data_IF_239949934766
#
_entry.id   IF_239949934766
#
_cell.length_a   1.000
_cell.length_b   1.000
_cell.length_c   1.000
_cell.angle_alpha   90.00
_cell.angle_beta   90.00
_cell.angle_gamma   90.00
#
_symmetry.space_group_name_H-M   'P 1'
#
loop_
_entity.id
_entity.type
_entity.pdbx_description
1 polymer ?
#
# COMPACT_ATOMS: atom_id res chain seq x y z
N UNK A 1 38.24 19.48 22.13
CA UNK A 1 36.67 20.04 23.00
C UNK A 1 36.53 21.63 21.87
N UNK A 2 37.22 22.61 22.36
CA UNK A 2 37.08 23.63 21.71
C UNK A 2 37.05 23.84 20.35
N UNK A 3 37.51 23.02 19.29
CA UNK A 3 37.22 22.54 17.82
C UNK A 3 36.01 22.60 17.95
N UNK A 4 35.46 21.34 18.21
CA UNK A 4 34.11 21.01 18.00
C UNK A 4 32.82 21.87 18.27
N UNK A 5 33.30 22.48 19.46
CA UNK A 5 31.94 23.83 19.62
C UNK A 5 32.01 24.98 18.57
N UNK A 6 33.83 25.13 18.06
CA UNK A 6 33.67 25.84 16.99
C UNK A 6 32.80 26.09 15.58
N UNK A 7 32.97 24.65 15.27
CA UNK A 7 32.02 23.47 13.92
C UNK A 7 30.97 23.84 14.33
N UNK A 8 30.40 23.82 15.62
CA UNK A 8 28.74 24.15 15.43
C UNK A 8 28.33 25.67 15.75
N UNK A 9 29.23 26.86 15.75
CA UNK A 9 28.78 27.90 15.35
C UNK A 9 28.92 27.72 14.37
N UNK A 10 29.98 27.76 13.46
CA UNK A 10 30.12 27.90 12.09
C UNK A 10 29.50 27.10 11.34
N UNK A 11 28.71 26.03 11.61
CA UNK A 11 27.42 25.73 10.81
C UNK A 11 25.94 26.32 10.85
N UNK A 12 25.98 26.66 11.98
CA UNK A 12 24.73 28.01 12.34
C UNK A 12 24.55 29.32 11.89
N UNK A 13 25.86 29.67 11.61
CA UNK A 13 26.04 30.66 10.67
C UNK A 13 26.18 30.53 9.39
N UNK A 14 26.52 29.50 9.03
CA UNK A 14 26.10 29.43 7.31
C UNK A 14 25.04 29.18 7.16
N UNK A 15 23.99 28.51 8.05
CA UNK A 15 22.87 27.85 7.91
C UNK A 15 21.94 29.84 8.28
N UNK A 16 22.29 30.06 9.10
CA UNK A 16 21.90 31.48 9.13
C UNK A 16 22.07 32.24 7.70
N UNK A 17 22.95 32.30 6.80
CA UNK A 17 23.60 33.03 5.92
C UNK A 17 22.78 32.35 4.52
N UNK A 18 22.70 31.34 4.45
CA UNK A 18 22.08 30.21 3.47
C UNK A 18 20.70 31.05 3.60
N UNK A 19 19.71 30.94 4.39
CA UNK A 19 18.28 31.80 4.98
C UNK A 19 18.25 32.62 3.99
N UNK A 20 19.35 33.71 4.40
CA UNK A 20 19.21 35.59 4.11
C UNK A 20 19.40 35.42 2.55
N UNK A 21 20.20 34.74 1.68
CA UNK A 21 20.96 34.34 0.25
C UNK A 21 19.96 34.47 -0.87
N UNK A 22 18.78 33.03 0.11
CA UNK A 22 18.22 32.28 -0.44
C UNK A 22 16.19 32.84 -0.41
N UNK A 23 16.22 34.39 0.51
CA UNK A 23 15.57 35.19 0.23
C UNK A 23 15.53 36.30 -0.57
N UNK A 24 16.65 36.35 -1.16
CA UNK A 24 16.66 37.73 -2.19
C UNK A 24 16.53 37.36 -3.70
N UNK A 25 16.38 35.75 -4.41
CA UNK A 25 15.89 35.49 -5.47
C UNK A 25 15.18 34.86 -5.70
N UNK A 26 13.95 34.85 -5.04
CA UNK A 26 12.58 34.11 -4.97
C UNK A 26 11.52 34.97 -5.28
N UNK A 27 10.67 34.84 -6.21
CA UNK A 27 8.95 35.22 -5.80
C UNK A 27 8.80 35.15 -4.78
N UNK A 28 8.02 36.65 -4.08
CA UNK A 28 7.49 36.35 -2.90
C UNK A 28 6.26 35.35 -2.80
N UNK A 29 6.16 34.12 -2.02
CA UNK A 29 5.51 33.33 -1.76
C UNK A 29 5.51 31.65 -1.76
N UNK A 30 6.55 31.48 -2.33
CA UNK A 30 7.39 30.02 -2.68
C UNK A 30 7.71 29.88 -1.10
N UNK A 31 6.68 28.67 -1.25
CA UNK A 31 6.88 27.86 0.00
C UNK A 31 7.75 26.47 -0.56
N UNK A 32 9.37 26.81 -0.30
CA UNK A 32 10.15 25.66 -0.62
C UNK A 32 9.86 24.21 -0.02
N UNK A 33 9.30 23.28 -0.60
CA UNK A 33 9.22 21.89 -0.19
C UNK A 33 10.78 21.40 0.18
N UNK A 34 10.44 20.74 1.11
CA UNK A 34 12.13 19.93 1.42
C UNK A 34 12.78 19.67 0.31
N UNK A 35 12.46 18.60 -0.60
CA UNK A 35 13.63 18.57 -1.79
C UNK A 35 14.43 19.95 -2.28
N UNK A 36 13.63 21.10 -2.42
CA UNK A 36 14.31 22.20 -3.08
C UNK A 36 15.22 22.75 -1.89
N UNK A 37 14.76 23.24 -0.90
CA UNK A 37 16.12 23.05 0.19
C UNK A 37 17.24 22.11 0.23
N UNK A 38 16.76 21.02 0.28
CA UNK A 38 18.09 20.22 0.33
C UNK A 38 19.01 20.53 -1.07
N UNK A 39 18.07 20.40 -2.13
CA UNK A 39 18.88 20.37 -3.53
C UNK A 39 19.81 21.76 -3.28
N UNK A 40 19.48 23.01 -2.68
CA UNK A 40 19.94 24.13 -2.35
C UNK A 40 21.28 24.06 -1.29
N UNK A 41 20.87 23.37 -0.18
CA UNK A 41 22.17 23.36 0.45
C UNK A 41 22.99 21.94 -0.36
N UNK A 42 22.96 20.72 -1.44
CA UNK A 42 24.23 20.34 -1.74
C UNK A 42 24.37 21.17 -2.95
N UNK A 43 24.07 21.74 -3.96
CA UNK A 43 24.34 23.11 -5.00
C UNK A 43 25.44 23.66 -4.50
N UNK A 44 25.80 23.93 -2.99
CA UNK A 44 26.75 25.08 -2.20
C UNK A 44 27.68 23.81 -2.12
N UNK A 45 27.95 22.32 -2.12
CA UNK A 45 28.76 21.49 -2.31
C UNK A 45 29.14 20.69 -3.27
N UNK A 46 28.51 21.46 -4.81
CA UNK A 46 28.42 21.01 -5.84
C UNK A 46 28.19 20.19 -6.76
N UNK A 47 26.98 19.71 -5.54
CA UNK A 47 26.23 18.93 -6.31
C UNK A 47 24.29 18.89 -6.52
N UNK A 48 24.41 18.13 -7.58
CA UNK A 48 22.36 18.60 -8.41
C UNK A 48 22.07 17.97 -8.55
N UNK A 49 21.33 17.91 -7.11
CA UNK A 49 20.17 17.11 -6.50
C UNK A 49 18.86 17.09 -7.15
N UNK A 50 18.53 18.06 -8.46
CA UNK A 50 17.48 18.19 -9.20
C UNK A 50 17.75 17.24 -10.13
N UNK A 51 19.16 17.19 -10.83
CA UNK A 51 19.79 16.31 -12.18
C UNK A 51 19.32 15.13 -11.78
N UNK A 52 20.22 14.77 -10.15
CA UNK A 52 20.06 13.16 -9.95
C UNK A 52 18.61 12.85 -10.14
N UNK A 53 17.76 13.31 -9.24
CA UNK A 53 16.26 12.62 -8.98
C UNK A 53 15.25 12.93 -10.63
N UNK A 54 15.49 14.23 -11.09
CA UNK A 54 14.54 13.88 -12.61
C UNK A 54 15.42 13.54 -13.75
N UNK A 55 16.38 13.64 -13.94
CA UNK A 55 17.81 13.65 -15.11
C UNK A 55 18.14 14.91 -15.66
N UNK A 56 18.95 14.97 -16.46
CA UNK A 56 19.32 16.16 -17.16
C UNK A 56 19.84 15.60 -18.71
N UNK A 57 18.74 15.66 -19.73
CA UNK A 57 19.37 15.39 -21.07
C UNK A 57 20.59 16.12 -21.94
N UNK A 58 21.09 17.37 -21.23
CA UNK A 58 21.78 18.24 -21.62
C UNK A 58 23.41 17.91 -20.82
N UNK A 59 23.06 17.41 -19.75
CA UNK A 59 24.71 16.69 -18.57
C UNK A 59 24.59 15.03 -18.81
N UNK A 60 23.51 14.25 -19.77
CA UNK A 60 23.89 12.90 -19.48
C UNK A 60 23.22 12.33 -18.42
N UNK A 61 22.34 13.14 -17.81
CA UNK A 61 22.29 12.36 -16.52
C UNK A 61 20.98 11.74 -16.64
N UNK A 62 20.90 10.47 -16.40
CA UNK A 62 19.61 9.60 -16.00
C UNK A 62 19.41 9.54 -15.15
N UNK A 63 17.63 10.21 -14.70
CA UNK A 63 17.18 10.30 -13.32
C UNK A 63 16.43 9.03 -12.46
N UNK A 64 16.71 8.93 -11.00
CA UNK A 64 16.88 8.09 -10.28
C UNK A 64 15.05 7.67 -10.72
N UNK A 65 14.13 9.20 -11.14
CA UNK A 65 12.93 8.65 -11.17
C UNK A 65 12.38 8.25 -12.31
N UNK A 66 12.96 8.65 -13.27
CA UNK A 66 12.87 7.91 -14.51
C UNK A 66 12.97 6.76 -14.60
N UNK A 67 14.50 6.22 -14.08
CA UNK A 67 14.67 4.68 -13.90
C UNK A 67 13.77 3.81 -13.16
N UNK A 68 13.12 4.26 -11.47
CA UNK A 68 12.02 3.89 -10.72
C UNK A 68 10.91 3.47 -12.03
N UNK A 69 10.59 4.55 -12.69
CA UNK A 69 9.37 4.71 -13.23
C UNK A 69 9.00 4.11 -14.63
N UNK A 70 10.37 2.97 -14.51
CA UNK A 70 10.17 1.49 -15.40
C UNK A 70 9.52 0.41 -14.85
N UNK A 71 9.18 0.39 -13.43
CA UNK A 71 8.47 -0.79 -12.42
C UNK A 71 7.31 0.67 -12.64
N UNK A 72 5.99 -0.37 -13.19
CA UNK A 72 4.98 0.61 -13.14
C UNK A 72 4.63 1.23 -11.58
N UNK A 73 4.54 -0.11 -10.40
CA UNK A 73 4.09 0.70 -9.49
C UNK A 73 4.74 1.68 -8.41
N UNK A 74 6.27 1.90 -9.12
CA UNK A 74 6.83 3.10 -8.33
C UNK A 74 6.52 4.77 -9.42
N UNK A 75 6.00 3.93 -10.00
CA UNK A 75 5.74 5.65 -10.97
C UNK A 75 4.71 6.70 -9.87
N UNK A 76 4.43 6.57 -9.20
CA UNK A 76 3.66 7.36 -8.29
C UNK A 76 4.77 8.30 -6.73
N UNK A 77 5.84 7.36 -6.73
CA UNK A 77 6.55 7.33 -5.59
C UNK A 77 7.49 9.25 -5.88
N UNK A 78 7.46 9.76 -4.52
CA UNK A 78 7.82 10.93 -4.70
C UNK A 78 9.07 11.37 -3.97
N UNK A 79 9.79 12.60 -4.58
CA UNK A 79 11.36 12.78 -4.08
C UNK A 79 11.27 12.73 -2.31
N UNK A 80 10.65 12.75 -1.66
CA UNK A 80 10.15 12.94 -0.01
C UNK A 80 10.05 11.60 -0.22
N UNK A 81 9.45 10.73 -0.48
CA UNK A 81 9.70 9.10 0.00
C UNK A 81 10.83 8.43 -0.23
N UNK A 82 12.00 9.37 -1.29
CA UNK A 82 12.85 8.62 -1.41
C UNK A 82 13.98 9.06 -0.60
N UNK A 83 13.96 10.82 -0.29
CA UNK A 83 14.90 11.36 0.74
C UNK A 83 14.38 11.03 2.12
N UNK A 84 13.06 10.34 2.41
CA UNK A 84 13.14 9.71 3.76
C UNK A 84 13.48 7.75 3.94
N UNK A 85 13.56 7.59 3.05
CA UNK A 85 14.16 6.23 2.78
C UNK A 85 16.04 6.21 3.63
N UNK A 86 15.92 7.24 2.20
CA UNK A 86 17.73 7.59 2.22
C UNK A 86 18.11 8.30 4.25
N UNK A 87 16.89 9.34 4.62
CA UNK A 87 17.28 9.62 6.04
C UNK A 87 17.03 8.41 7.16
N UNK A 88 16.21 7.64 6.68
CA UNK A 88 16.01 6.19 7.58
C UNK A 88 17.36 5.39 8.00
N UNK A 89 17.91 5.24 6.70
CA UNK A 89 19.28 4.47 6.56
C UNK A 89 20.20 5.30 7.52
N UNK A 90 20.65 6.43 6.80
CA UNK A 90 21.26 7.05 7.75
C UNK A 90 21.16 7.34 9.15
N UNK A 91 20.45 7.56 9.68
CA UNK A 91 19.84 7.73 11.53
C UNK A 91 20.16 6.09 11.63
N UNK A 92 19.32 5.33 11.02
CA UNK A 92 20.14 3.57 11.51
C UNK A 92 21.14 3.50 12.24
N UNK A 93 22.15 3.93 10.52
CA UNK A 93 23.57 3.82 11.16
C UNK A 93 23.87 4.68 12.32
N UNK A 94 23.65 5.65 12.35
CA UNK A 94 24.02 6.45 13.49
C UNK A 94 23.68 5.87 14.60
N UNK A 95 22.39 5.66 14.62
CA UNK A 95 21.91 5.29 16.19
C UNK A 95 22.84 3.53 16.27
N UNK A 96 23.06 2.88 15.45
CA UNK A 96 23.59 2.00 15.86
C UNK A 96 25.33 1.56 15.90
N UNK A 97 25.55 2.82 15.68
CA UNK A 97 27.43 3.49 15.94
C UNK A 97 26.66 4.01 17.40
N UNK A 98 26.15 4.88 17.60
CA UNK A 98 25.29 5.28 19.13
C UNK A 98 25.44 4.24 20.18
N UNK A 99 24.70 3.14 19.92
CA UNK A 99 24.15 2.27 20.69
C UNK A 99 25.98 1.05 20.64
N UNK A 100 26.37 0.63 19.45
CA UNK A 100 28.30 0.28 19.63
C UNK A 100 28.98 0.88 20.26
N UNK A 101 28.70 2.47 21.00
CA UNK A 101 29.77 3.29 21.65
C UNK A 101 29.31 3.24 23.15
N UNK A 102 28.02 2.19 23.39
CA UNK A 102 27.68 2.38 25.19
C UNK A 102 26.69 3.40 25.47
N UNK A 103 26.16 4.37 24.40
CA UNK A 103 24.80 5.47 24.79
C UNK A 103 23.75 4.84 24.63
N UNK A 104 22.79 5.25 25.57
CA UNK A 104 21.93 4.51 26.15
C UNK A 104 20.38 5.71 26.25
N UNK A 105 19.36 5.43 26.29
CA UNK A 105 18.40 6.20 26.59
C UNK A 105 17.92 7.41 25.33
N UNK A 106 17.68 8.36 25.91
CA UNK A 106 18.26 9.89 25.16
C UNK A 106 19.16 10.14 24.75
N UNK A 107 20.11 9.27 25.04
CA UNK A 107 21.77 9.76 24.48
C UNK A 107 22.04 9.13 23.00
N UNK A 108 21.20 8.15 23.00
CA UNK A 108 20.99 7.68 21.24
C UNK A 108 20.75 8.08 20.27
N UNK A 109 20.80 8.37 19.06
CA UNK A 109 19.87 9.12 18.11
C UNK A 109 18.25 8.03 17.67
N UNK A 110 17.28 8.83 17.51
CA UNK A 110 16.75 8.29 17.02
C UNK A 110 16.34 7.87 15.23
N UNK A 111 15.83 6.62 14.79
CA UNK A 111 15.58 6.63 13.36
C UNK A 111 14.65 7.52 13.09
N UNK A 112 14.62 8.39 12.05
CA UNK A 112 14.01 9.20 11.47
C UNK A 112 13.70 9.37 9.80
N UNK A 113 12.53 9.92 9.79
CA UNK A 113 12.05 10.38 8.26
C UNK A 113 11.64 11.58 8.28
N UNK A 114 11.49 12.22 9.62
CA UNK A 114 11.25 14.07 9.55
C UNK A 114 11.78 14.72 8.98
N UNK A 115 10.86 15.72 8.44
CA UNK A 115 11.71 17.11 7.54
C UNK A 115 13.17 17.38 8.03
N UNK A 116 13.10 17.76 9.58
CA UNK A 116 14.41 18.02 9.94
C UNK A 116 15.65 17.48 10.05
N UNK A 117 14.95 15.85 9.88
CA UNK A 117 15.99 15.04 9.83
C UNK A 117 16.78 15.18 8.11
N UNK A 118 15.73 14.94 7.02
CA UNK A 118 16.19 15.55 5.86
C UNK A 118 16.99 16.43 5.36
N UNK A 119 16.23 17.95 5.99
CA UNK A 119 17.14 18.65 5.44
C UNK A 119 18.58 19.07 6.55
N UNK A 120 18.87 18.12 7.53
CA UNK A 120 19.86 17.91 8.63
C UNK A 120 21.26 17.00 7.39
N UNK A 121 20.38 15.96 6.80
CA UNK A 121 21.42 15.32 6.01
C UNK A 121 22.91 15.69 4.92
N UNK A 122 24.11 15.16 5.42
CA UNK A 122 25.05 15.47 4.44
C UNK A 122 24.88 14.92 3.82
N UNK A 123 25.52 15.37 2.57
CA UNK A 123 25.59 15.06 1.13
C UNK A 123 26.18 13.81 1.01
N UNK A 124 27.37 13.31 1.77
CA UNK A 124 27.70 12.26 1.84
C UNK A 124 27.04 11.28 2.49
N UNK A 125 26.45 11.36 3.24
CA UNK A 125 24.93 10.09 3.23
C UNK A 125 24.40 10.19 2.33
N UNK A 126 23.89 11.09 1.38
CA UNK A 126 22.94 10.91 0.57
C UNK A 126 23.76 10.26 -0.58
N UNK A 127 25.05 10.37 -1.24
CA UNK A 127 25.95 10.08 -1.84
C UNK A 127 25.92 8.53 -1.36
N UNK A 128 26.33 7.95 -0.40
CA UNK A 128 26.22 6.63 0.44
C UNK A 128 25.03 5.44 0.14
N UNK A 129 23.79 6.11 0.18
CA UNK A 129 22.43 5.55 0.45
C UNK A 129 21.91 5.68 -0.80
N UNK A 130 21.81 7.39 -1.77
CA UNK A 130 20.76 6.60 -2.52
C UNK A 130 20.84 5.41 -3.58
N UNK A 131 21.63 5.05 -4.24
CA UNK A 131 22.10 4.06 -4.93
C UNK A 131 21.75 2.33 -4.23
N UNK A 132 21.58 2.32 -2.80
CA UNK A 132 20.91 1.39 -2.27
C UNK A 132 19.79 1.55 -1.73
N UNK A 133 19.18 2.82 -1.71
CA UNK A 133 17.85 3.15 -1.58
C UNK A 133 17.26 2.90 -2.78
N UNK A 134 17.68 3.04 -3.81
CA UNK A 134 16.94 2.81 -5.56
C UNK A 134 17.07 1.55 -5.39
N UNK A 135 17.97 0.70 -5.53
CA UNK A 135 17.69 -1.15 -5.07
C UNK A 135 16.76 -1.33 -4.63
N UNK A 136 16.88 -0.82 -3.03
CA UNK A 136 15.51 -0.92 -2.33
C UNK A 136 14.19 -1.00 -3.05
N UNK A 137 13.94 0.01 -3.38
CA UNK A 137 12.52 0.62 -3.92
C UNK A 137 12.45 -0.38 -5.06
N UNK A 138 13.02 -1.22 -5.90
CA UNK A 138 13.15 -2.16 -7.29
C UNK A 138 12.76 -3.31 -6.27
N UNK A 139 13.43 -3.57 -5.43
CA UNK A 139 13.21 -4.77 -4.51
C UNK A 139 11.86 -4.62 -4.04
N UNK A 140 10.74 -3.34 -3.42
CA UNK A 140 10.03 -3.47 -2.76
C UNK A 140 8.89 -3.72 -4.28
N UNK A 141 9.22 -3.29 -5.20
CA UNK A 141 8.09 -3.14 -6.17
C UNK A 141 8.00 -5.15 -6.48
N UNK A 142 9.09 -5.88 -6.32
CA UNK A 142 9.56 -7.24 -6.59
C UNK A 142 8.49 -8.00 -5.14
N UNK A 143 8.82 -7.49 -4.05
CA UNK A 143 7.75 -8.33 -2.61
C UNK A 143 6.45 -7.91 -3.36
N UNK A 144 6.23 -6.37 -3.75
CA UNK A 144 4.21 -6.19 -3.65
C UNK A 144 4.14 -7.13 -5.21
N UNK A 145 4.55 -7.57 -6.70
CA UNK A 145 4.40 -8.73 -7.25
C UNK A 145 3.63 -9.81 -6.63
N UNK A 146 4.95 -10.17 -5.66
CA UNK A 146 4.91 -11.61 -5.12
C UNK A 146 3.96 -11.55 -3.95
N UNK A 147 3.23 -10.37 -3.92
CA UNK A 147 1.89 -10.29 -2.53
C UNK A 147 0.43 -9.57 -3.86
N UNK A 148 0.40 -9.77 -4.96
CA UNK A 148 -0.14 -9.45 -5.88
C UNK A 148 -0.77 -7.99 -5.95
N UNK A 149 0.19 -7.55 -5.80
CA UNK A 149 -0.04 -5.86 -6.11
C UNK A 149 0.61 -5.48 -7.22
N UNK A 150 0.15 -5.07 -8.12
CA UNK A 150 0.72 -5.41 -9.53
C UNK A 150 0.91 -3.58 -10.27
N UNK A 151 -0.23 -2.90 -9.45
CA UNK A 151 -0.67 -1.35 -10.30
C UNK A 151 -0.89 -0.48 -8.96
N UNK A 152 0.00 1.04 -9.50
CA UNK A 152 -0.01 1.89 -8.61
C UNK A 152 -1.96 1.81 -7.89
N UNK A 153 -2.72 1.55 -8.99
CA UNK A 153 -4.32 2.05 -8.47
C UNK A 153 -4.48 0.63 -6.77
N UNK A 154 -4.00 -0.41 -7.03
CA UNK A 154 -4.05 -1.42 -6.02
C UNK A 154 -3.64 -1.28 -5.12
N UNK A 155 -2.64 -0.06 -5.26
CA UNK A 155 -1.46 0.02 -3.90
C UNK A 155 -1.99 0.75 -2.99
N UNK A 156 -2.08 0.25 -1.84
CA UNK A 156 -3.25 0.63 -0.29
C UNK A 156 -2.42 1.91 0.37
N UNK A 157 -1.11 2.09 0.55
CA UNK A 157 -0.31 2.72 0.73
C UNK A 157 0.77 3.19 0.44
N UNK A 158 0.78 4.03 -0.58
CA UNK A 158 2.23 4.23 -0.76
C UNK A 158 3.30 4.83 0.20
N UNK A 159 3.12 5.28 1.38
CA UNK A 159 3.80 5.54 2.46
C UNK A 159 4.65 4.68 2.96
N UNK A 160 3.94 2.96 2.83
CA UNK A 160 4.59 2.21 3.66
C UNK A 160 6.07 1.41 2.24
N UNK A 161 5.84 2.14 0.81
CA UNK A 161 7.34 2.32 0.20
C UNK A 161 8.47 2.24 0.54
N UNK A 162 8.53 3.40 1.46
CA UNK A 162 9.90 4.01 1.92
C UNK A 162 10.14 3.24 2.68
N UNK A 163 9.63 2.77 4.11
CA UNK A 163 10.41 1.89 4.86
C UNK A 163 10.49 0.36 4.76
N UNK A 164 9.84 0.23 3.43
CA UNK A 164 9.77 -1.33 3.15
C UNK A 164 10.90 -1.10 2.13
N UNK A 165 11.36 -0.21 1.21
CA UNK A 165 12.59 0.31 0.56
C UNK A 165 14.02 -0.25 1.36
N UNK A 166 13.58 1.00 2.65
CA UNK A 166 14.77 1.23 3.41
C UNK A 166 15.37 -0.42 3.75
N UNK A 167 14.39 -1.35 4.14
CA UNK A 167 14.56 -2.44 4.77
C UNK A 167 15.05 -3.69 3.57
N UNK A 168 14.37 -3.54 2.89
CA UNK A 168 14.77 -4.25 1.40
C UNK A 168 16.71 -3.51 0.86
N UNK A 169 16.84 -2.53 0.73
CA UNK A 169 17.89 -1.99 0.63
C UNK A 169 19.28 -2.84 1.42
N UNK A 170 18.78 -2.87 3.19
CA UNK A 170 19.50 -3.26 4.14
C UNK A 170 19.62 -4.59 3.94
N UNK A 171 18.39 -5.83 3.71
CA UNK A 171 18.29 -7.33 3.46
C UNK A 171 18.88 -7.79 1.77
N UNK A 172 19.24 -6.85 1.50
CA UNK A 172 19.47 -7.30 -0.48
C UNK A 172 18.64 -8.65 -0.37
N UNK A 173 18.99 -9.99 -1.24
CA UNK A 173 18.64 -10.92 -1.56
C UNK A 173 17.82 -12.44 -0.29
N UNK A 174 18.50 -11.71 1.02
CA UNK A 174 17.94 -12.23 2.30
C UNK A 174 16.11 -11.89 2.25
N UNK A 175 15.91 -11.04 1.41
CA UNK A 175 14.09 -10.88 1.64
C UNK A 175 13.49 -11.87 1.10
N UNK A 176 14.40 -12.74 0.58
CA UNK A 176 13.72 -14.08 -0.36
C UNK A 176 13.53 -15.00 0.93
N UNK A 177 14.16 -15.54 1.95
CA UNK A 177 14.70 -16.56 2.65
C UNK A 177 13.09 -16.48 3.40
N UNK A 178 12.35 -17.58 3.47
CA UNK A 178 11.51 -18.06 3.10
C UNK A 178 10.58 -17.18 4.70
N UNK A 179 11.28 -17.42 5.77
CA UNK A 179 10.86 -16.73 7.09
C UNK A 179 11.13 -14.67 6.80
N UNK A 180 11.76 -14.88 6.39
CA UNK A 180 11.69 -13.12 6.58
C UNK A 180 10.70 -12.66 5.65
N UNK A 181 10.74 -13.42 4.29
CA UNK A 181 9.82 -12.92 3.47
C UNK A 181 8.38 -12.63 3.87
N UNK A 182 8.01 -14.14 5.06
CA UNK A 182 7.00 -13.90 5.63
C UNK A 182 6.48 -13.08 6.99
N UNK A 183 7.59 -12.62 7.37
CA UNK A 183 7.55 -11.51 8.47
C UNK A 183 6.97 -10.03 7.67
N UNK A 184 8.04 -9.71 6.38
CA UNK A 184 7.53 -8.74 5.72
C UNK A 184 6.27 -8.63 4.96
N UNK A 185 5.72 -10.03 4.94
CA UNK A 185 4.30 -10.12 4.75
C UNK A 185 3.71 -9.76 5.72
N UNK A 186 3.46 -10.14 6.99
CA UNK A 186 2.40 -9.95 8.43
C UNK A 186 2.55 -8.57 8.52
N UNK A 187 4.37 -7.91 8.26
CA UNK A 187 4.04 -6.09 8.78
C UNK A 187 3.53 -5.27 7.51
N UNK A 188 3.46 -5.81 6.27
CA UNK A 188 2.87 -5.52 5.13
C UNK A 188 1.23 -5.27 5.52
N UNK A 189 0.58 -6.21 5.46
CA UNK A 189 -0.98 -6.78 5.45
C UNK A 189 -1.17 -5.78 6.87
N UNK A 190 -0.66 -6.30 8.22
CA UNK A 190 -0.98 -5.47 9.10
C UNK A 190 -0.96 -3.89 9.15
N UNK A 191 0.34 -3.45 8.20
CA UNK A 191 -0.18 -1.85 7.93
C UNK A 191 -1.40 -1.75 7.13
N UNK A 192 -1.75 -2.48 6.19
CA UNK A 192 -2.58 -2.68 5.19
C UNK A 192 -4.28 -2.06 6.32
N UNK A 193 -4.06 -3.61 6.67
CA UNK A 193 -5.63 -3.94 7.14
C UNK A 193 -6.04 -3.37 8.47
N UNK A 194 -4.96 -3.03 9.55
CA UNK A 194 -5.00 -1.90 10.35
C UNK A 194 -5.52 -0.71 10.09
N UNK A 195 -4.96 -0.18 9.07
CA UNK A 195 -5.05 1.44 8.57
C UNK A 195 -4.60 2.12 8.79
N UNK A 196 -3.21 1.69 9.66
CA UNK A 196 -1.96 2.63 10.25
C UNK A 196 -0.83 4.24 9.35
N UNK A 197 -1.54 3.96 7.82
CA UNK A 197 -0.90 4.73 7.42
C UNK A 197 -0.82 5.64 6.70
N UNK A 198 -2.56 5.79 7.19
CA UNK A 198 -3.28 7.04 6.27
C UNK A 198 -2.87 8.53 7.20
N UNK A 199 -2.26 8.62 8.50
CA UNK A 199 -2.12 10.01 8.80
C UNK A 199 -0.98 9.89 9.76
N UNK A 200 -0.36 11.04 9.76
CA UNK A 200 0.89 10.85 11.21
C UNK A 200 1.89 10.25 11.26
N UNK A 201 2.25 9.79 9.82
CA UNK A 201 3.14 8.30 9.69
C UNK A 201 4.80 8.35 9.75
N UNK A 202 5.09 9.80 9.64
CA UNK A 202 6.59 9.98 9.97
C UNK A 202 7.48 8.92 10.94
N UNK A 203 6.72 8.80 12.22
CA UNK A 203 7.37 8.56 13.37
C UNK A 203 6.97 6.77 12.84
N UNK A 204 5.97 6.49 12.48
CA UNK A 204 5.94 5.11 12.10
C UNK A 204 6.49 4.38 11.14
N UNK A 205 7.15 5.19 10.05
CA UNK A 205 7.94 4.76 9.23
C UNK A 205 9.61 4.61 9.64
N UNK A 206 9.57 5.56 10.53
CA UNK A 206 11.13 5.59 10.63
C UNK A 206 11.33 5.11 11.97
N UNK A 207 10.12 3.92 12.85
CA UNK A 207 10.44 2.88 13.58
C UNK A 207 10.23 1.73 12.79
N UNK A 208 9.21 1.26 12.13
CA UNK A 208 9.14 0.21 11.16
C UNK A 208 10.46 -0.30 10.42
N UNK A 209 11.61 0.67 9.89
CA UNK A 209 12.39 0.23 9.55
C UNK A 209 13.47 -0.10 10.45
N UNK A 210 13.43 0.42 11.96
CA UNK A 210 14.32 -0.83 12.94
C UNK A 210 14.25 -1.84 13.20
N UNK A 211 12.20 -1.70 13.32
CA UNK A 211 11.65 -2.54 14.56
C UNK A 211 11.72 -4.17 13.36
N UNK A 212 11.49 -3.72 12.43
CA UNK A 212 11.31 -4.96 11.31
C UNK A 212 13.20 -5.63 10.88
N UNK A 213 13.84 -5.15 11.13
CA UNK A 213 15.06 -5.47 10.70
C UNK A 213 15.44 -6.01 12.47
N UNK A 214 14.88 -5.66 13.55
CA UNK A 214 15.66 -6.37 14.66
C UNK A 214 14.42 -7.82 14.85
N UNK A 215 13.40 -7.74 14.50
CA UNK A 215 12.46 -8.30 14.54
C UNK A 215 12.85 -10.03 13.15
N UNK A 216 13.22 -9.52 12.61
CA UNK A 216 14.14 -10.76 11.66
C UNK A 216 15.27 -11.44 11.83
N UNK A 217 15.94 -10.50 13.05
CA UNK A 217 17.28 -11.12 13.77
C UNK A 217 16.64 -11.67 14.99
N UNK A 218 15.52 -11.60 15.51
CA UNK A 218 14.81 -11.86 16.69
C UNK A 218 13.46 -12.03 16.96
N UNK A 219 13.23 -13.07 16.82
CA UNK A 219 11.48 -13.36 16.98
C UNK A 219 11.15 -12.65 17.95
N UNK A 220 11.50 -12.53 19.04
CA UNK A 220 10.70 -12.32 20.69
C UNK A 220 10.96 -10.09 20.27
N UNK A 221 11.23 -9.82 19.29
CA UNK A 221 11.20 -8.26 18.93
C UNK A 221 10.03 -7.90 17.71
N UNK A 222 8.55 -7.96 18.42
CA UNK A 222 8.01 -8.10 17.61
C UNK A 222 7.27 -6.72 16.93
N UNK A 223 7.19 -6.17 15.95
CA UNK A 223 7.60 -4.73 15.52
C UNK A 223 6.03 -3.59 16.04
N UNK A 224 5.99 -2.65 16.28
CA UNK A 224 4.62 -1.70 16.92
C UNK A 224 3.89 -1.73 15.89
N UNK A 225 4.13 -1.90 14.48
CA UNK A 225 3.44 -1.97 13.54
C UNK A 225 2.00 -3.12 13.46
N UNK A 226 2.98 -4.59 14.21
CA UNK A 226 2.10 -5.55 14.22
C UNK A 226 1.62 -5.73 15.50
N UNK A 227 2.68 -4.52 16.57
CA UNK A 227 1.21 -5.05 17.50
C UNK A 227 0.35 -4.12 18.01
N UNK A 228 0.56 -2.88 17.48
CA UNK A 228 -0.53 -1.80 16.31
C UNK A 228 -2.17 -2.38 16.12
N UNK A 229 -1.62 -3.29 14.73
CA UNK A 229 -3.11 -3.59 13.98
C UNK A 229 -4.15 -4.05 14.66
N UNK A 230 -4.92 -3.57 14.03
CA UNK A 230 -6.05 -4.50 14.73
C UNK A 230 -7.37 -4.28 13.53
N UNK A 231 -8.16 -5.66 13.70
CA UNK A 231 -8.86 -5.61 12.46
C UNK A 231 -10.11 -6.19 13.12
N UNK A 232 -10.82 -5.00 13.07
CA UNK A 232 -12.65 -5.03 13.83
C UNK A 232 -13.11 -6.08 12.37
N UNK A 233 -13.79 -7.77 12.77
CA UNK A 233 -14.66 -7.98 11.65
C UNK A 233 -15.95 -6.86 11.50
N UNK A 234 -16.56 -6.14 12.10
CA UNK A 234 -17.40 -4.80 11.90
C UNK A 234 -17.21 -3.79 10.76
N UNK A 235 -15.53 -3.56 10.33
CA UNK A 235 -15.31 -3.52 9.49
C UNK A 235 -16.00 -3.50 8.04
N UNK A 236 -16.10 -4.79 7.81
CA UNK A 236 -16.10 -5.50 6.27
C UNK A 236 -17.58 -4.55 6.33
N UNK A 237 -18.72 -4.56 7.47
CA UNK A 237 -19.87 -3.85 7.35
C UNK A 237 -20.21 -2.75 6.80
N UNK A 238 -19.04 -1.80 6.88
CA UNK A 238 -19.14 -0.06 6.81
C UNK A 238 -18.02 -0.15 5.35
N UNK A 239 -17.33 -1.40 5.33
CA UNK A 239 -16.36 -0.54 4.51
C UNK A 239 -17.21 -0.29 2.99
N UNK A 240 -17.17 0.96 2.26
CA UNK A 240 -18.26 1.03 1.18
C UNK A 240 -17.15 1.62 0.05
N UNK A 241 -16.07 2.00 0.54
CA UNK A 241 -15.31 3.35 -0.25
C UNK A 241 -14.30 2.53 -0.65
N UNK A 242 -14.20 2.28 -2.47
CA UNK A 242 -13.51 1.45 -2.84
C UNK A 242 -11.62 2.38 -3.01
N UNK A 243 -11.47 3.72 -2.35
CA UNK A 243 -10.24 4.37 -2.15
C UNK A 243 -9.51 3.95 -0.65
N UNK A 244 -10.27 3.36 0.40
CA UNK A 244 -9.50 3.10 1.50
C UNK A 244 -8.90 1.89 1.56
N UNK A 245 -7.84 2.03 2.14
CA UNK A 245 -6.21 0.83 1.69
C UNK A 245 -7.25 -0.61 2.77
N UNK A 246 -7.88 -0.66 3.39
CA UNK A 246 -8.08 -1.66 3.88
C UNK A 246 -9.13 -2.82 2.36
N UNK A 247 -9.98 -1.78 1.82
CA UNK A 247 -10.58 -1.84 0.55
C UNK A 247 -10.09 -2.63 -0.24
N UNK A 248 -9.06 -2.11 -1.13
CA UNK A 248 -8.01 -2.34 -1.70
C UNK A 248 -7.34 -3.52 -1.30
N UNK A 249 -6.74 -3.46 -0.27
CA UNK A 249 -5.86 -4.85 0.43
C UNK A 249 -6.88 -5.98 0.63
N UNK A 250 -8.23 -6.22 0.74
CA UNK A 250 -9.29 -7.19 0.73
C UNK A 250 -9.13 -7.66 -0.65
N UNK A 251 -9.28 -6.45 -1.63
CA UNK A 251 -9.47 -6.85 -2.66
C UNK A 251 -8.26 -8.00 -3.43
N UNK A 252 -7.28 -7.23 -3.00
CA UNK A 252 -5.90 -7.80 -3.70
C UNK A 252 -5.69 -9.03 -2.89
N UNK A 253 -6.30 -9.35 -1.90
CA UNK A 253 -6.04 -10.64 -0.78
C UNK A 253 -7.37 -12.02 -1.58
N UNK A 254 -8.33 -11.18 -2.37
CA UNK A 254 -9.13 -12.20 -2.96
C UNK A 254 -8.51 -12.47 -4.31
N UNK A 255 -8.14 -11.79 -4.86
CA UNK A 255 -6.77 -11.92 -5.86
C UNK A 255 -5.91 -12.93 -6.07
N UNK A 256 -5.43 -12.87 -4.72
CA UNK A 256 -4.29 -13.70 -4.37
C UNK A 256 -4.34 -15.18 -4.05
N UNK A 257 -5.53 -15.24 -3.40
CA UNK A 257 -6.36 -16.74 -3.29
C UNK A 257 -7.11 -17.15 -4.86
N UNK A 258 -6.58 -16.87 -5.52
CA UNK A 258 -6.60 -17.34 -7.12
C UNK A 258 -8.22 -16.92 -7.45
N UNK A 259 -9.06 -16.05 -7.31
CA UNK A 259 -10.30 -15.88 -7.69
C UNK A 259 -10.04 -15.51 -9.48
N UNK A 260 -11.19 -16.37 -10.10
CA UNK A 260 -11.48 -16.46 -11.38
C UNK A 260 -12.74 -16.21 -12.22
N UNK A 261 -12.77 -15.49 -13.46
CA UNK A 261 -13.16 -14.40 -13.73
C UNK A 261 -14.64 -15.46 -13.98
N UNK A 262 -16.08 -14.73 -13.90
CA UNK A 262 -17.26 -15.93 -14.28
C UNK A 262 -17.72 -16.50 -15.99
N UNK A 263 -17.02 -15.37 -16.70
CA UNK A 263 -17.19 -15.91 -17.92
C UNK A 263 -16.26 -16.19 -18.72
N UNK A 264 -15.09 -15.60 -18.19
CA UNK A 264 -13.42 -16.25 -19.26
C UNK A 264 -12.74 -17.36 -18.06
N UNK A 265 -13.71 -17.61 -17.26
CA UNK A 265 -13.05 -18.31 -16.11
C UNK A 265 -10.88 -18.97 -16.22
N UNK A 266 -10.39 -17.47 -16.72
CA UNK A 266 -9.10 -17.66 -16.26
C UNK A 266 -9.18 -16.62 -14.83
N UNK A 267 -8.04 -16.56 -13.99
CA UNK A 267 -7.89 -15.70 -13.28
C UNK A 267 -7.80 -14.43 -13.28
N UNK A 268 -8.53 -13.49 -12.71
CA UNK A 268 -8.47 -12.60 -12.89
C UNK A 268 -7.41 -11.49 -12.90
N UNK A 269 -6.18 -11.97 -12.28
CA UNK A 269 -4.99 -11.44 -12.71
C UNK A 269 -4.29 -11.64 -13.83
N UNK A 270 -4.46 -12.93 -14.13
CA UNK A 270 -3.81 -13.39 -15.82
C UNK A 270 -4.82 -12.08 -16.82
N UNK A 271 -5.88 -12.30 -16.48
CA UNK A 271 -7.08 -11.05 -17.40
C UNK A 271 -6.20 -9.23 -17.22
N UNK A 272 -5.80 -9.05 -16.39
CA UNK A 272 -5.63 -7.59 -15.98
C UNK A 272 -4.07 -7.70 -16.80
N UNK A 273 -3.39 -8.54 -16.67
CA UNK A 273 -2.02 -8.57 -17.28
C UNK A 273 -2.26 -8.66 -19.01
N UNK A 274 -3.72 -9.11 -19.36
CA UNK A 274 -4.09 -9.03 -20.89
C UNK A 274 -4.66 -7.49 -20.92
N UNK A 275 -4.52 -6.79 -20.28
CA UNK A 275 -5.46 -5.45 -20.17
C UNK A 275 -7.60 -5.41 -20.36
N UNK A 276 -7.77 -6.43 -20.13
CA UNK A 276 -8.87 -6.50 -20.46
C UNK A 276 -9.34 -6.11 -18.80
N UNK A 277 -10.70 -4.98 -19.44
CA UNK A 277 -11.18 -4.48 -18.33
C UNK A 277 -12.18 -5.02 -17.35
N UNK A 278 -11.56 -4.86 -15.88
CA UNK A 278 -12.07 -5.48 -15.08
C UNK A 278 -12.48 -4.23 -13.93
N UNK A 279 -13.44 -4.55 -13.23
CA UNK A 279 -14.21 -3.95 -12.34
C UNK A 279 -14.36 -4.46 -11.24
N UNK A 280 -14.86 -3.56 -10.08
CA UNK A 280 -15.55 -4.28 -8.62
C UNK A 280 -16.97 -4.08 -9.12
N UNK A 281 -17.83 -5.15 -8.67
CA UNK A 281 -19.08 -5.17 -9.40
C UNK A 281 -20.21 -6.33 -7.42
N UNK A 282 -21.29 -5.78 -7.85
CA UNK A 282 -22.04 -6.32 -6.76
C UNK A 282 -22.01 -7.75 -7.25
N UNK A 283 -22.07 -8.84 -5.83
CA UNK A 283 -22.25 -10.29 -6.14
C UNK A 283 -24.32 -10.37 -6.22
N UNK A 284 -24.58 -10.06 -5.39
CA UNK A 284 -26.49 -9.91 -5.67
C UNK A 284 -26.52 -8.40 -5.97
N UNK A 285 -26.88 -7.78 -7.13
CA UNK A 285 -26.86 -6.74 -7.32
C UNK A 285 -27.41 -6.13 -6.90
N UNK A 286 -27.35 -4.50 -7.00
CA UNK A 286 -28.33 -3.27 -6.50
C UNK A 286 -29.47 -3.72 -6.57
N UNK A 287 -29.84 -3.34 -8.08
CA UNK A 287 -31.60 -3.92 -8.51
C UNK A 287 -32.32 -4.90 -7.47
N UNK A 288 -31.63 -6.27 -7.36
CA UNK A 288 -32.20 -7.10 -6.65
C UNK A 288 -32.37 -6.99 -5.23
N UNK A 289 -31.21 -6.03 -4.74
CA UNK A 289 -31.39 -6.22 -2.95
C UNK A 289 -32.38 -4.91 -3.07
N UNK A 290 -32.41 -3.96 -4.03
CA UNK A 290 -33.72 -3.03 -3.58
C UNK A 290 -34.88 -3.26 -3.52
N UNK A 291 -35.04 -4.44 -4.61
CA UNK A 291 -36.68 -5.01 -4.74
C UNK A 291 -36.91 -6.02 -3.75
N UNK A 292 -36.32 -6.48 -3.14
CA UNK A 292 -35.97 -7.70 -1.97
C UNK A 292 -35.63 -6.93 -0.40
N UNK A 293 -36.12 -5.51 -0.83
CA UNK A 293 -36.00 -4.36 0.97
C UNK A 293 -34.40 -4.67 1.85
N UNK A 294 -33.12 -4.93 1.04
CA UNK A 294 -32.08 -4.99 1.86
C UNK A 294 -31.51 -3.32 1.57
N UNK A 295 -31.31 -2.79 2.45
CA UNK A 295 -30.62 -1.80 2.62
C UNK A 295 -29.59 -1.15 1.86
N UNK A 296 -29.61 -0.10 1.28
CA UNK A 296 -28.22 0.20 0.62
C UNK A 296 -27.05 0.24 1.88
N UNK A 297 -27.27 0.29 2.69
CA UNK A 297 -25.98 0.39 3.65
C UNK A 297 -25.63 -1.34 3.58
N UNK A 298 -26.24 -2.14 3.68
CA UNK A 298 -26.27 -3.35 3.82
C UNK A 298 -25.39 -3.80 2.07
N UNK A 299 -26.31 -3.77 1.42
CA UNK A 299 -25.44 -4.54 0.09
C UNK A 299 -24.32 -3.75 -0.26
N UNK A 300 -24.01 -2.57 0.06
CA UNK A 300 -23.01 -1.56 -0.56
C UNK A 300 -22.01 -2.10 -0.45
N UNK A 301 -21.74 -2.89 0.50
CA UNK A 301 -20.22 -3.36 1.24
C UNK A 301 -19.41 -4.22 0.98
N UNK A 302 -18.57 -4.14 0.59
CA UNK A 302 -17.39 -4.85 0.04
C UNK A 302 -17.38 -6.61 0.44
N UNK A 303 -18.26 -6.76 1.65
CA UNK A 303 -19.21 -8.16 1.57
C UNK A 303 -19.57 -8.49 -0.01
N UNK A 304 -20.50 -7.59 -0.08
CA UNK A 304 -21.16 -8.26 -1.46
C UNK A 304 -20.85 -7.66 -2.68
N UNK A 305 -19.12 -7.33 -2.80
CA UNK A 305 -18.43 -6.74 -3.79
C UNK A 305 -17.57 -7.87 -4.52
N UNK A 306 -17.14 -8.23 -5.29
CA UNK A 306 -15.89 -9.03 -6.31
C UNK A 306 -15.44 -8.46 -7.77
N UNK A 307 -14.22 -8.62 -7.60
CA UNK A 307 -13.53 -7.81 -9.20
C UNK A 307 -14.34 -9.08 -10.15
N UNK A 308 -14.63 -8.48 -11.46
CA UNK A 308 -15.15 -9.69 -12.12
C UNK A 308 -15.07 -8.61 -13.99
N UNK A 309 -14.85 -9.42 -14.78
CA UNK A 309 -14.65 -8.93 -15.92
C UNK A 309 -16.22 -7.76 -16.39
N UNK A 310 -15.65 -7.05 -17.27
CA UNK A 310 -17.15 -6.31 -18.01
C UNK A 310 -18.16 -6.96 -18.53
N UNK A 311 -17.54 -8.38 -18.98
CA UNK A 311 -18.61 -9.41 -19.88
C UNK A 311 -19.09 -10.63 -18.41
N UNK A 312 -18.68 -10.90 -18.18
CA UNK A 312 -19.79 -11.51 -16.43
C UNK A 312 -20.57 -10.17 -15.71
N UNK A 313 -20.43 -9.57 -15.96
CA UNK A 313 -21.00 -8.18 -15.20
C UNK A 313 -22.16 -7.67 -16.52
N UNK A 314 -22.23 -7.31 -17.35
CA UNK A 314 -23.08 -7.37 -18.43
C UNK A 314 -24.06 -8.43 -18.18
N UNK A 315 -24.00 -9.68 -17.94
CA UNK A 315 -24.77 -11.16 -17.63
C UNK A 315 -25.58 -11.31 -16.78
N UNK A 316 -24.90 -10.71 -15.62
CA UNK A 316 -25.20 -10.57 -14.25
C UNK A 316 -26.17 -9.38 -14.52
N UNK A 317 -25.98 -7.99 -14.56
CA UNK A 317 -26.92 -7.61 -15.04
C UNK A 317 -27.90 -7.09 -13.22
N UNK A 318 -29.36 -6.89 -13.26
CA UNK A 318 -30.18 -6.74 -12.31
C UNK A 318 -30.57 -7.80 -11.84
N UNK A 319 -30.34 -8.92 -11.97
CA UNK A 319 -30.84 -10.64 -11.85
C UNK A 319 -30.53 -11.06 -10.76
N UNK A 320 -31.50 -12.00 -9.69
CA UNK A 320 -31.46 -12.82 -8.80
C UNK A 320 -29.71 -13.88 -9.27
N UNK A 321 -28.73 -14.35 -8.37
CA UNK A 321 -27.23 -14.50 -8.84
C UNK A 321 -27.69 -16.31 -9.30
N UNK A 322 -29.41 -16.89 -8.91
CA UNK A 322 -29.40 -17.85 -9.40
C UNK A 322 -29.90 -17.92 -11.10
N UNK A 323 -30.18 -16.78 -11.19
CA UNK A 323 -30.68 -16.73 -12.56
C UNK A 323 -29.80 -16.51 -13.44
N UNK A 324 -28.81 -15.15 -13.44
CA UNK A 324 -27.55 -15.02 -13.78
C UNK A 324 -26.58 -15.83 -14.06
N UNK A 325 -26.33 -16.76 -12.93
CA UNK A 325 -25.60 -18.04 -12.58
C UNK A 325 -25.97 -18.90 -14.11
N UNK A 326 -27.29 -19.14 -14.13
CA UNK A 326 -27.57 -20.74 -14.74
C UNK A 326 -27.89 -19.57 -16.10
N UNK A 327 -27.86 -18.64 -16.40
CA UNK A 327 -27.18 -17.44 -17.87
C UNK A 327 -25.96 -17.74 -18.14
N UNK A 328 -24.74 -17.40 -17.06
CA UNK A 328 -23.69 -17.78 -17.72
C UNK A 328 -23.32 -19.07 -17.96
N UNK A 329 -23.73 -19.85 -17.06
CA UNK A 329 -23.37 -21.35 -17.46
C UNK A 329 -23.82 -21.89 -18.91
N UNK A 330 -24.59 -21.47 -19.08
CA UNK A 330 -25.86 -22.24 -20.41
C UNK A 330 -25.09 -21.20 -21.59
N UNK A 331 -24.17 -19.88 -21.59
CA UNK A 331 -23.85 -18.99 -22.69
C UNK A 331 -22.73 -19.97 -23.47
N UNK A 332 -23.20 -19.95 -24.46
CA UNK A 332 -22.59 -20.60 -25.87
C UNK A 332 -20.79 -20.53 -25.61
N UNK A 333 -20.57 -19.91 -25.04
CA UNK A 333 -18.90 -19.44 -25.32
C UNK A 333 -18.36 -19.91 -23.86
N UNK A 334 -19.46 -20.52 -22.69
CA UNK A 334 -18.88 -20.93 -20.88
C UNK A 334 -19.31 -21.93 -20.92
N UNK A 335 -20.19 -22.67 -21.46
CA UNK A 335 -20.80 -24.12 -21.25
C UNK A 335 -20.02 -24.58 -20.18
N UNK A 336 -20.51 -24.47 -18.98
CA UNK A 336 -20.42 -25.22 -17.68
C UNK A 336 -21.46 -25.92 -16.81
N UNK A 337 -21.21 -27.09 -16.57
CA UNK A 337 -21.82 -27.30 -15.49
C UNK A 337 -21.21 -26.95 -14.18
N UNK A 338 -22.54 -27.15 -12.99
CA UNK A 338 -22.69 -26.75 -11.62
C UNK A 338 -21.35 -26.63 -10.94
N UNK A 339 -20.83 -27.92 -11.29
CA UNK A 339 -19.82 -28.23 -10.11
C UNK A 339 -18.54 -27.10 -10.65
N UNK A 340 -18.69 -27.05 -12.25
CA UNK A 340 -17.43 -25.93 -12.25
C UNK A 340 -17.39 -24.74 -11.87
N UNK A 341 -18.88 -24.19 -12.26
CA UNK A 341 -19.26 -22.70 -12.39
C UNK A 341 -19.51 -22.75 -10.54
N UNK A 342 -19.55 -23.63 -9.89
CA UNK A 342 -19.37 -23.57 -8.30
C UNK A 342 -17.78 -23.32 -7.99
N UNK A 343 -17.09 -24.25 -8.33
CA UNK A 343 -15.51 -23.87 -7.97
C UNK A 343 -15.17 -22.50 -8.52
N UNK A 344 -15.82 -21.76 -10.19
CA UNK A 344 -14.78 -20.43 -10.16
C UNK A 344 -15.61 -19.37 -8.82
N UNK A 345 -17.09 -19.21 -8.49
CA UNK A 345 -17.36 -18.57 -7.67
C UNK A 345 -16.91 -19.06 -6.52
N UNK A 346 -16.64 -19.95 -5.99
CA UNK A 346 -15.72 -20.49 -4.61
C UNK A 346 -14.51 -20.06 -4.84
N UNK A 347 -13.87 -19.84 -5.55
CA UNK A 347 -12.38 -18.66 -5.82
C UNK A 347 -12.40 -17.21 -4.93
N UNK A 348 -13.53 -16.57 -5.00
CA UNK A 348 -14.04 -15.39 -4.57
C UNK A 348 -14.31 -15.64 -2.94
N UNK A 349 -14.34 -16.63 -2.27
CA UNK A 349 -14.55 -17.11 -1.09
C UNK A 349 -16.11 -16.79 -0.50
N UNK A 350 -16.83 -17.14 -1.81
CA UNK A 350 -18.55 -17.47 -1.79
C UNK A 350 -18.96 -18.58 -1.38
N UNK A 351 -20.10 -18.60 -1.15
CA UNK A 351 -21.12 -19.94 -0.14
C UNK A 351 -21.95 -20.12 -1.70
N UNK A 352 -21.66 -20.99 -2.70
CA UNK A 352 -22.32 -21.61 -3.57
C UNK A 352 -23.82 -21.92 -3.59
N UNK A 353 -23.65 -22.41 -2.27
CA UNK A 353 -25.12 -22.85 -2.04
C UNK A 353 -25.98 -21.92 -1.84
N UNK A 354 -25.92 -21.09 -0.91
CA UNK A 354 -26.97 -20.10 -0.52
C UNK A 354 -26.66 -18.95 -1.91
N UNK A 355 -25.68 -18.68 -2.56
CA UNK A 355 -26.22 -17.72 -3.46
C UNK A 355 -26.74 -18.38 -4.74
N UNK A 356 -26.62 -19.73 -5.25
CA UNK A 356 -27.68 -20.05 -5.58
C UNK A 356 -29.55 -20.40 -5.30
N UNK A 357 -29.78 -20.10 -4.07
CA UNK A 357 -30.70 -20.29 -3.26
C UNK A 357 -31.17 -18.51 -3.37
N UNK A 358 -30.42 -17.89 -3.87
CA UNK A 358 -30.71 -16.14 -4.16
C UNK A 358 -30.78 -15.61 -1.96
N UNK A 359 -29.99 -16.52 -1.37
CA UNK A 359 -30.10 -16.25 0.05
C UNK A 359 -28.87 -15.25 0.76
N UNK A 360 -29.31 -13.98 0.49
CA UNK A 360 -28.33 -12.95 1.14
C UNK A 360 -27.98 -12.88 2.01
N UNK A 361 -28.80 -13.41 3.47
CA UNK A 361 -28.00 -13.42 4.93
C UNK A 361 -27.21 -14.11 5.07
N UNK A 362 -27.65 -15.55 4.43
CA UNK A 362 -26.86 -16.97 4.46
C UNK A 362 -25.22 -16.52 3.77
N UNK A 363 -25.09 -15.71 2.42
CA UNK A 363 -24.44 -15.53 2.04
C UNK A 363 -22.99 -14.59 2.58
N UNK A 364 -24.24 -13.40 3.30
CA UNK A 364 -23.49 -12.24 4.06
C UNK A 364 -22.79 -12.76 4.92
N UNK A 365 -23.24 -13.55 5.90
CA UNK A 365 -22.79 -14.30 6.86
C UNK A 365 -21.75 -15.18 6.48
N UNK A 366 -21.36 -15.87 5.34
CA UNK A 366 -20.85 -17.07 5.49
C UNK A 366 -19.40 -16.33 4.74
N UNK A 367 -20.04 -15.33 3.65
CA UNK A 367 -18.40 -14.55 2.76
C UNK A 367 -17.75 -13.56 3.82
N UNK A 368 -18.34 -12.85 5.14
CA UNK A 368 -18.17 -12.18 5.93
C UNK A 368 -16.78 -13.17 6.74
N UNK A 369 -17.57 -14.19 7.08
CA UNK A 369 -16.64 -15.09 7.87
C UNK A 369 -15.49 -15.75 7.47
N UNK A 370 -15.60 -16.32 5.52
CA UNK A 370 -14.79 -16.30 4.80
C UNK A 370 -13.45 -15.43 5.05
N UNK A 371 -13.91 -13.87 4.90
CA UNK A 371 -13.15 -12.58 4.86
C UNK A 371 -12.19 -12.35 5.70
N UNK A 372 -12.71 -12.46 6.63
CA UNK A 372 -12.33 -12.29 8.41
C UNK A 372 -10.85 -13.51 8.24
N UNK A 373 -11.60 -14.63 8.17
CA UNK A 373 -10.56 -15.40 8.03
C UNK A 373 -8.91 -15.37 6.85
N UNK A 374 -9.31 -14.84 6.13
CA UNK A 374 -8.43 -14.11 4.90
C UNK A 374 -7.58 -13.13 5.24
N UNK A 375 -8.14 -12.56 5.93
CA UNK A 375 -7.55 -11.13 6.85
C UNK A 375 -6.55 -11.63 8.38
N UNK A 376 -7.09 -12.21 8.94
CA UNK A 376 -6.44 -13.00 9.85
C UNK A 376 -5.09 -14.11 9.23
N UNK A 377 -5.03 -14.62 8.00
CA UNK A 377 -3.80 -15.73 7.44
C UNK A 377 -3.26 -14.00 6.75
N UNK A 378 -3.94 -13.13 6.36
CA UNK A 378 -2.65 -11.86 5.65
C UNK A 378 -1.97 -11.44 6.74
N UNK A 379 -2.23 -10.88 8.16
CA UNK A 379 -1.70 -10.53 9.45
C UNK A 379 -0.92 -11.14 9.83
N UNK A 380 -1.21 -12.94 9.94
CA UNK A 380 -0.55 -13.55 11.03
C UNK A 380 -0.58 -13.40 12.17
N UNK A 381 -2.47 -13.36 12.74
CA UNK A 381 -2.50 -12.95 14.07
C UNK A 381 -4.33 -13.02 13.97
N UNK A 382 -5.51 -13.47 14.98
CA UNK A 382 -7.10 -13.45 14.75
C UNK A 382 -7.57 -11.69 14.93
N UNK A 383 -8.24 -11.46 14.22
CA UNK A 383 -9.18 -10.20 14.39
C UNK A 383 -9.39 -10.11 15.54
N UNK A 384 -9.64 -8.73 16.07
CA UNK A 384 -10.14 -8.09 17.62
C UNK A 384 -11.60 -8.76 18.05
N UNK A 385 -11.51 -9.26 18.72
CA UNK A 385 -12.95 -9.26 19.63
C UNK A 385 -13.21 -8.30 19.55
N UNK A 386 -14.87 -8.22 18.87
CA UNK A 386 -16.18 -6.98 19.20
C UNK A 386 -16.84 -7.58 20.47
N UNK A 387 -17.11 -6.77 21.10
CA UNK A 387 -17.50 -6.60 22.21
C UNK A 387 -19.10 -6.43 22.02
N UNK A 388 -19.97 -6.93 21.74
CA UNK A 388 -21.35 -6.23 21.57
C UNK A 388 -21.90 -5.06 21.77
N UNK A 389 -21.57 -4.22 21.53
CA UNK A 389 -22.63 -3.26 21.48
C UNK A 389 -22.11 -1.33 21.31
N UNK A 390 -21.55 -1.36 19.98
CA UNK A 390 -20.84 -0.45 19.03
C UNK A 390 -21.88 0.13 18.05
N UNK A 391 -23.30 0.85 18.46
CA UNK A 391 -23.51 1.97 17.17
C UNK A 391 -23.03 1.80 16.02
N UNK A 392 -23.41 1.58 14.36
CA UNK A 392 -22.86 1.91 13.49
C UNK A 392 -22.63 3.79 13.50
N UNK A 393 -22.03 4.14 13.63
CA UNK A 393 -22.05 5.98 13.42
C UNK A 393 -21.81 5.75 11.95
N UNK A 394 -22.39 7.05 11.49
CA UNK A 394 -22.66 7.27 10.05
C UNK A 394 -21.41 7.00 9.11
N UNK A 395 -21.53 6.28 8.67
CA UNK A 395 -20.73 5.99 7.14
C UNK A 395 -20.47 7.58 6.31
N UNK A 396 -19.35 7.58 5.99
CA UNK A 396 -19.08 8.82 4.77
C UNK A 396 -19.59 8.64 3.40
N UNK A 397 -20.85 8.78 3.22
CA UNK A 397 -21.83 8.58 1.88
C UNK A 397 -20.83 9.35 0.69
N UNK A 398 -20.04 8.46 0.06
CA UNK A 398 -19.25 8.40 -1.02
C UNK A 398 -19.98 8.57 -2.54
N UNK A 399 -20.45 9.24 -2.96
CA UNK A 399 -21.60 9.09 -4.34
C UNK A 399 -21.18 8.93 -5.93
N UNK A 400 -19.57 8.24 -5.35
CA UNK A 400 -18.89 8.22 -6.84
C UNK A 400 -18.90 6.58 -7.53
N UNK A 401 -19.78 5.64 -7.11
CA UNK A 401 -19.99 4.73 -7.55
C UNK A 401 -21.36 4.90 -9.02
N UNK A 402 -21.35 6.35 -10.17
CA UNK A 402 -21.73 6.46 -10.76
C UNK A 402 -20.79 5.76 -12.24
N UNK A 403 -21.01 4.95 -12.48
CA UNK A 403 -20.78 3.79 -13.86
C UNK A 403 -19.68 5.21 -15.49
N UNK A 404 -18.44 4.81 -14.95
CA UNK A 404 -17.52 5.75 -16.02
C UNK A 404 -18.05 4.50 -17.02
N UNK A 405 -19.28 4.64 -18.02
CA UNK A 405 -19.25 4.42 -19.16
C UNK A 405 -18.23 4.95 -20.39
N UNK A 406 -17.08 4.21 -20.10
CA UNK A 406 -16.58 4.59 -21.31
C UNK A 406 -16.62 4.10 -22.76
N UNK A 407 -16.95 5.33 -23.36
CA UNK A 407 -17.17 5.09 -25.02
C UNK A 407 -16.29 4.55 -25.68
N UNK A 408 -16.40 3.77 -26.94
CA UNK A 408 -15.44 3.53 -27.66
C UNK A 408 -15.19 4.14 -28.47
N UNK A 409 -13.90 4.72 -28.47
CA UNK A 409 -13.51 5.77 -29.63
C UNK A 409 -13.12 4.81 -30.59
N UNK A 410 -13.63 5.17 -31.59
CA UNK A 410 -13.29 5.42 -33.16
C UNK A 410 -13.83 3.44 -33.64
#
# INVERSE_FOLDING_TARGET
SALAHFRGKLVGLVHGSIFSRVGASSKPGAVHNVFELVTATYAADGFNLRDDWHGNATRNVSGRYQRLCKEALLSQVESTDFLQAVSMLHTLELRRADVASGKTGKSVQPVSAKRVSILAMPLSAYAKWADEVEAGFLLAAKFLRKECVKTPRELPYRTQLAPLASVLAHLRERWLEPRIYQKLSHWYWSGVLGELYGSAIETRIANDVEDLLQWIDSDDAIPRTIADAAFSPDRLDTMTSRLSAAYKGLNVLVLREGAQDFFWKAKIQELDDEELALDIHHIFPQDWCEKNGIKRAVYNTVVNKTPISYKANRMIGGHAPSIYLSKLQAHTQVQLADAQMNAIVGSHLIDTAALRADDFDSFYKSRKAALVKLVERAMGKAAAVVADGADPGDAEEDESDQQQVISPVG
#
